data_IF_090162593554
#
_entry.id   IF_090162593554
#
_cell.length_a   1.000
_cell.length_b   1.000
_cell.length_c   1.000
_cell.angle_alpha   90.00
_cell.angle_beta   90.00
_cell.angle_gamma   90.00
#
_symmetry.space_group_name_H-M   'P 1'
#
loop_
_entity.id
_entity.type
_entity.pdbx_description
1 polymer ?
#
# COMPACT_ATOMS: atom_id res chain seq x y z
N UNK A 1 -3.52 6.88 -2.97
CA UNK A 1 -4.32 5.53 -3.82
C UNK A 1 -3.31 4.45 -3.68
N UNK A 2 -1.83 4.71 -4.51
CA UNK A 2 -1.18 3.05 -4.89
C UNK A 2 -0.56 2.77 -3.52
N UNK A 3 0.11 3.82 -2.95
CA UNK A 3 0.80 3.18 -1.16
C UNK A 3 0.04 2.42 -0.59
N UNK A 4 -1.52 2.83 -0.51
CA UNK A 4 -2.28 1.86 0.96
C UNK A 4 -2.70 0.60 0.21
N UNK A 5 -2.85 0.48 -1.10
CA UNK A 5 -3.45 -0.54 -2.29
C UNK A 5 -2.65 -1.87 -1.94
N UNK A 6 -1.35 -1.24 -2.24
CA UNK A 6 -0.20 -2.27 -2.36
C UNK A 6 -0.01 -2.81 -0.27
N UNK A 7 -0.75 -1.74 0.24
CA UNK A 7 -0.50 -2.38 1.77
C UNK A 7 -2.00 -3.52 2.19
N UNK A 8 -2.53 -3.05 1.32
CA UNK A 8 -4.22 -3.85 1.43
C UNK A 8 -3.99 -5.31 1.97
N UNK A 9 -3.22 -6.35 1.05
CA UNK A 9 -2.91 -7.17 1.08
C UNK A 9 -2.60 -8.21 2.72
N UNK A 10 -1.05 -7.18 3.36
CA UNK A 10 -0.50 -7.55 4.69
C UNK A 10 -2.18 -7.06 5.27
N UNK A 11 -2.59 -6.00 5.46
CA UNK A 11 -3.27 -5.87 6.54
C UNK A 11 -4.36 -6.46 5.92
N UNK A 12 -5.40 -7.00 5.47
CA UNK A 12 -6.24 -8.08 4.93
C UNK A 12 -5.48 -9.35 6.05
N UNK A 13 -4.36 -10.13 6.00
CA UNK A 13 -3.88 -11.30 6.55
C UNK A 13 -4.33 -10.76 7.90
N UNK A 14 -3.64 -9.67 8.75
CA UNK A 14 -3.64 -9.51 9.92
C UNK A 14 -5.20 -8.84 10.49
N UNK A 15 -5.81 -8.55 9.91
CA UNK A 15 -7.38 -8.68 10.56
C UNK A 15 -7.96 -9.70 10.30
N UNK A 16 -7.95 -10.87 9.25
CA UNK A 16 -8.07 -12.13 8.79
C UNK A 16 -8.10 -12.92 9.84
N UNK A 17 -6.31 -12.83 9.74
CA UNK A 17 -5.75 -14.27 10.45
C UNK A 17 -4.80 -14.10 11.02
N UNK A 18 -4.84 -13.11 11.89
CA UNK A 18 -4.05 -12.19 12.90
C UNK A 18 -2.63 -12.57 12.64
N UNK A 19 -2.28 -13.33 11.51
CA UNK A 19 -1.11 -14.15 11.09
C UNK A 19 -0.59 -12.76 10.58
N UNK A 20 1.16 -13.54 9.97
CA UNK A 20 1.58 -12.51 8.83
C UNK A 20 2.50 -13.78 8.21
N UNK A 21 2.72 -13.75 6.56
CA UNK A 21 2.83 -14.62 5.84
C UNK A 21 3.53 -13.86 4.91
N UNK A 22 4.78 -14.79 4.10
CA UNK A 22 5.30 -14.07 3.35
C UNK A 22 4.62 -13.51 1.82
N UNK A 23 3.15 -14.24 1.65
CA UNK A 23 2.53 -13.96 0.66
C UNK A 23 2.34 -12.27 0.15
N UNK A 24 2.96 -11.10 0.94
CA UNK A 24 2.64 -10.06 0.78
C UNK A 24 3.78 -9.08 0.46
N UNK A 25 4.95 -9.74 0.28
CA UNK A 25 6.86 -9.89 0.26
C UNK A 25 7.13 -8.63 -1.18
N UNK A 26 6.11 -9.00 -2.24
CA UNK A 26 6.61 -8.03 -3.29
C UNK A 26 5.87 -6.94 -3.36
N UNK A 27 4.54 -6.93 -2.59
CA UNK A 27 3.94 -5.67 -2.54
C UNK A 27 4.46 -4.62 -1.61
N UNK A 28 4.86 -5.24 -0.29
CA UNK A 28 5.75 -4.56 0.89
C UNK A 28 6.95 -3.74 0.05
N UNK A 29 7.90 -4.74 -0.89
CA UNK A 29 8.71 -4.37 -1.87
C UNK A 29 8.46 -2.90 -2.55
N UNK A 30 7.52 -2.99 -3.40
CA UNK A 30 6.83 -2.43 -3.84
C UNK A 30 5.94 -0.79 -3.62
N UNK A 31 5.70 -1.09 -2.25
CA UNK A 31 5.11 0.22 -1.59
C UNK A 31 6.48 0.79 -1.30
N UNK A 32 7.64 0.30 -0.41
CA UNK A 32 8.77 0.70 -0.38
C UNK A 32 9.47 1.57 -1.48
N UNK A 33 9.24 0.84 -2.29
CA UNK A 33 9.90 1.46 -3.95
C UNK A 33 9.30 2.87 -3.98
N UNK A 34 7.76 2.78 -4.06
CA UNK A 34 7.60 3.69 -4.54
C UNK A 34 7.31 5.15 -2.88
N UNK A 35 7.20 4.54 -2.17
CA UNK A 35 7.15 5.87 -1.07
C UNK A 35 9.08 6.32 -1.34
N UNK A 36 9.93 5.72 -1.53
CA UNK A 36 10.94 6.05 -1.64
C UNK A 36 11.31 6.98 -2.61
N UNK A 37 10.30 6.71 -3.75
CA UNK A 37 10.34 7.71 -5.43
C UNK A 37 9.61 9.02 -5.22
N UNK A 38 9.03 8.95 -4.06
CA UNK A 38 7.66 9.76 -3.95
C UNK A 38 8.60 11.08 -2.96
N UNK A 39 9.61 10.46 -2.45
CA UNK A 39 10.11 11.62 -1.49
C UNK A 39 11.29 12.22 -2.17
N UNK A 40 12.46 11.14 -2.71
CA UNK A 40 13.31 11.30 -3.49
C UNK A 40 13.49 11.84 -5.44
N UNK A 41 12.59 11.63 -5.83
CA UNK A 41 12.27 11.62 -6.96
C UNK A 41 11.45 12.82 -7.62
N UNK A 42 10.45 12.79 -6.85
CA UNK A 42 9.12 13.39 -7.32
C UNK A 42 9.10 14.36 -6.47
N UNK A 43 9.46 14.92 -5.76
CA UNK A 43 9.35 16.24 -4.71
C UNK A 43 8.08 16.11 -3.99
N UNK A 44 7.37 15.38 -3.43
CA UNK A 44 6.03 15.05 -3.00
C UNK A 44 5.78 15.48 -1.15
N UNK A 45 7.43 15.29 -0.52
CA UNK A 45 7.26 15.97 0.92
C UNK A 45 7.64 17.71 1.08
N UNK A 46 6.56 17.54 2.13
CA UNK A 46 6.92 18.93 2.41
C UNK A 46 8.26 19.04 2.98
N UNK A 47 8.61 18.22 3.47
CA UNK A 47 10.57 18.31 4.31
C UNK A 47 11.46 18.84 3.16
N UNK A 48 11.22 18.39 2.10
CA UNK A 48 12.25 18.49 1.27
C UNK A 48 11.82 19.01 -0.04
N UNK A 49 10.53 19.96 0.03
CA UNK A 49 9.75 20.33 -1.42
C UNK A 49 10.07 20.20 -2.81
N UNK A 50 10.59 20.66 -3.42
CA UNK A 50 10.85 20.07 -4.98
C UNK A 50 12.42 20.02 -4.99
N UNK A 51 12.99 19.70 -3.77
CA UNK A 51 14.30 19.58 -4.74
C UNK A 51 14.01 17.70 -4.55
N UNK A 52 14.87 17.53 -6.01
CA UNK A 52 15.38 15.95 -6.29
C UNK A 52 16.60 15.80 -5.97
N UNK A 53 16.44 14.74 -4.50
CA UNK A 53 17.16 14.14 -4.05
C UNK A 53 18.10 12.69 -4.51
N UNK A 54 17.35 11.99 -5.77
CA UNK A 54 17.83 11.30 -6.32
C UNK A 54 17.59 11.31 -8.20
N UNK A 55 19.23 10.73 -8.52
CA UNK A 55 19.20 10.87 -9.70
C UNK A 55 19.43 9.36 -10.27
N UNK A 56 18.81 9.58 -11.66
CA UNK A 56 18.52 8.12 -12.54
C UNK A 56 19.54 8.03 -13.28
N UNK A 57 20.97 7.21 -13.36
CA UNK A 57 22.04 7.18 -14.20
C UNK A 57 21.53 5.79 -14.88
N UNK A 58 21.53 6.10 -16.51
CA UNK A 58 21.77 4.89 -17.46
C UNK A 58 19.95 4.64 -17.72
N UNK A 59 19.07 5.49 -18.03
CA UNK A 59 17.84 4.69 -18.29
C UNK A 59 17.31 3.47 -19.09
N UNK A 60 18.50 3.45 -20.18
CA UNK A 60 18.70 2.21 -21.31
C UNK A 60 19.01 1.00 -20.74
N UNK A 61 19.78 0.64 -19.26
CA UNK A 61 19.61 -0.34 -18.66
C UNK A 61 19.40 -1.15 -17.47
N UNK A 62 18.35 -0.65 -17.34
CA UNK A 62 17.46 -0.79 -15.79
C UNK A 62 17.61 0.30 -14.44
N UNK A 63 18.57 1.48 -15.09
CA UNK A 63 18.37 2.42 -14.01
C UNK A 63 18.81 2.11 -12.92
N UNK A 64 20.53 2.60 -12.59
CA UNK A 64 21.18 2.45 -11.43
C UNK A 64 20.39 4.03 -11.23
N UNK A 65 20.01 3.68 -9.38
CA UNK A 65 19.26 5.01 -8.81
C UNK A 65 20.89 5.34 -8.51
N UNK A 66 20.96 6.90 -8.07
CA UNK A 66 21.71 7.23 -7.40
C UNK A 66 21.17 8.54 -6.11
N UNK A 67 21.69 8.54 -4.88
CA UNK A 67 21.68 9.78 -4.36
C UNK A 67 21.93 10.65 -4.40
N UNK A 68 21.65 11.51 -4.21
CA UNK A 68 22.53 13.28 -4.84
C UNK A 68 21.93 13.86 -3.24
N UNK A 69 22.34 13.41 -2.10
CA UNK A 69 22.21 13.84 -0.97
C UNK A 69 23.07 13.73 0.63
N UNK A 70 23.25 14.43 1.81
CA UNK A 70 24.35 14.23 2.54
C UNK A 70 23.47 12.88 2.96
N UNK A 71 24.69 12.14 4.18
CA UNK A 71 24.27 10.97 4.90
C UNK A 71 23.08 11.36 6.07
N UNK A 72 22.99 12.33 6.58
CA UNK A 72 22.08 12.92 7.40
C UNK A 72 20.67 12.81 6.57
N UNK A 73 20.59 13.44 5.37
CA UNK A 73 19.14 13.42 4.15
C UNK A 73 19.09 12.06 4.04
N UNK A 74 20.02 11.38 3.75
CA UNK A 74 19.53 9.35 3.61
C UNK A 74 19.00 9.27 4.95
N UNK A 75 19.16 9.64 6.16
CA UNK A 75 18.65 9.05 7.21
C UNK A 75 17.09 9.67 7.61
N UNK A 76 17.07 10.64 6.92
CA UNK A 76 15.65 11.02 7.28
C UNK A 76 14.93 10.49 6.34
N UNK A 77 15.42 10.35 5.18
CA UNK A 77 14.54 9.93 3.80
C UNK A 77 14.03 8.45 4.44
N UNK A 78 14.95 7.56 4.88
CA UNK A 78 14.37 6.21 5.62
C UNK A 78 13.72 6.19 6.48
N UNK A 79 13.87 7.17 7.44
CA UNK A 79 12.82 7.56 8.11
C UNK A 79 11.32 7.59 7.87
N UNK A 80 11.69 8.73 6.57
CA UNK A 80 10.04 9.29 6.69
C UNK A 80 9.29 8.05 5.40
N UNK A 81 10.46 7.29 4.89
CA UNK A 81 9.62 5.90 4.12
C UNK A 81 9.32 5.16 4.83
N UNK A 82 9.39 4.85 6.06
CA UNK A 82 9.14 4.00 7.33
C UNK A 82 8.02 5.06 7.71
N UNK A 83 7.63 6.00 8.00
CA UNK A 83 6.63 6.52 8.26
C UNK A 83 5.21 6.64 7.22
N UNK A 84 5.97 6.91 5.90
CA UNK A 84 4.42 6.69 4.98
C UNK A 84 3.91 5.42 4.90
N UNK A 85 4.96 4.31 5.31
CA UNK A 85 4.34 3.11 4.99
C UNK A 85 3.51 2.89 5.61
N UNK A 86 3.83 2.71 7.12
CA UNK A 86 3.27 2.36 8.28
C UNK A 86 1.64 3.21 8.15
N UNK A 87 2.18 4.33 8.08
CA UNK A 87 0.60 5.29 7.81
C UNK A 87 -0.50 4.69 6.77
N UNK A 88 0.20 3.71 5.77
CA UNK A 88 -0.72 4.04 4.89
C UNK A 88 -1.29 2.44 5.10
N UNK A 89 0.14 1.80 5.71
CA UNK A 89 -0.97 0.43 6.02
C UNK A 89 -1.85 0.65 7.42
N UNK A 90 -1.27 1.23 7.99
CA UNK A 90 -2.43 1.50 9.49
C UNK A 90 -3.83 1.87 9.12
N UNK A 91 -4.04 3.13 7.61
CA UNK A 91 -4.82 2.99 7.00
C UNK A 91 -5.93 1.93 6.56
N UNK A 92 -4.93 1.32 5.88
CA UNK A 92 -5.41 0.01 5.48
C UNK A 92 -6.19 -1.00 5.98
N UNK A 93 -5.50 -0.98 7.57
CA UNK A 93 -5.75 -1.94 8.22
C UNK A 93 -7.04 -1.36 9.26
N UNK A 94 -7.41 0.13 9.22
CA UNK A 94 -8.51 0.89 9.44
C UNK A 94 -9.84 0.16 8.54
N UNK A 95 -9.77 0.29 7.73
CA UNK A 95 -10.46 0.52 6.38
C UNK A 95 -10.88 -1.08 6.38
N UNK A 96 -10.57 -2.07 6.29
CA UNK A 96 -10.61 -3.34 6.29
C UNK A 96 -11.56 -3.97 7.99
N UNK A 97 -10.69 -3.08 8.97
CA UNK A 97 -11.81 -3.09 10.42
C UNK A 97 -13.07 -3.06 10.11
N UNK A 98 -13.11 -1.42 9.87
CA UNK A 98 -14.52 -0.80 9.62
C UNK A 98 -15.53 -1.71 8.47
N UNK A 99 -14.85 -2.44 8.03
CA UNK A 99 -15.79 -3.23 7.19
C UNK A 99 -15.48 -4.54 6.86
N UNK A 100 -15.08 -5.33 8.08
CA UNK A 100 -14.67 -6.65 8.09
C UNK A 100 -16.06 -7.60 7.69
N UNK A 101 -17.46 -7.30 7.95
CA UNK A 101 -18.40 -7.88 7.41
C UNK A 101 -18.73 -7.81 5.98
N UNK A 102 -17.97 -6.66 4.82
CA UNK A 102 -18.41 -6.40 3.68
C UNK A 102 -16.88 -7.53 3.38
N UNK A 103 -16.17 -7.63 3.89
CA UNK A 103 -14.62 -8.51 3.13
C UNK A 103 -14.85 -9.70 3.20
N UNK A 104 -15.61 -10.18 4.26
CA UNK A 104 -16.09 -12.04 4.43
C UNK A 104 -17.19 -12.47 3.47
N UNK A 105 -18.46 -11.59 3.26
CA UNK A 105 -19.46 -11.31 2.55
C UNK A 105 -18.52 -11.52 0.81
N UNK A 106 -17.59 -10.59 0.71
CA UNK A 106 -17.30 -10.76 -0.42
C UNK A 106 -16.27 -11.99 -1.07
N UNK A 107 -15.45 -12.21 0.31
CA UNK A 107 -14.14 -13.41 -0.14
C UNK A 107 -15.26 -15.17 -0.05
N UNK A 108 -16.59 -15.13 0.31
CA UNK A 108 -17.54 -15.95 0.85
C UNK A 108 -18.44 -15.96 -0.80
N UNK A 109 -18.45 -15.27 -1.48
CA UNK A 109 -19.10 -15.31 -2.46
C UNK A 109 -18.14 -15.62 -3.57
N UNK A 110 -16.94 -14.69 -3.27
CA UNK A 110 -15.55 -15.52 -4.59
C UNK A 110 -15.33 -17.08 -4.57
N UNK A 111 -15.69 -17.27 -3.50
CA UNK A 111 -15.24 -18.43 -2.66
C UNK A 111 -16.30 -19.88 -3.55
N UNK A 112 -17.95 -19.00 -3.49
CA UNK A 112 -18.84 -20.01 -4.24
C UNK A 112 -18.78 -19.89 -5.72
N UNK A 113 -17.89 -18.55 -6.45
CA UNK A 113 -18.32 -18.24 -8.09
C UNK A 113 -17.22 -18.26 -8.71
N UNK A 114 -15.78 -18.40 -7.95
CA UNK A 114 -14.28 -18.39 -8.46
C UNK A 114 -13.89 -17.42 -8.80
N UNK A 115 -15.14 -17.06 -10.02
CA UNK A 115 -14.80 -15.00 -10.21
C UNK A 115 -16.11 -14.32 -10.20
N UNK A 116 -15.99 -13.02 -9.68
CA UNK A 116 -17.15 -11.88 -10.02
C UNK A 116 -16.40 -11.02 -10.61
N UNK A 117 -17.23 -10.27 -11.33
CA UNK A 117 -17.57 -8.95 -12.31
C UNK A 117 -17.19 -7.74 -11.61
N UNK A 118 -16.74 -6.79 -12.04
CA UNK A 118 -16.73 -5.66 -11.05
C UNK A 118 -17.84 -4.94 -10.47
N UNK A 119 -19.27 -5.04 -11.53
CA UNK A 119 -20.83 -5.10 -11.08
C UNK A 119 -20.98 -5.60 -10.16
N UNK A 120 -20.80 -7.08 -9.97
CA UNK A 120 -21.16 -7.77 -8.66
C UNK A 120 -20.61 -7.18 -7.35
N UNK A 121 -19.27 -7.03 -7.75
CA UNK A 121 -18.14 -6.76 -6.71
C UNK A 121 -18.90 -4.71 -6.26
N UNK A 122 -19.64 -4.51 -6.95
CA UNK A 122 -19.57 -3.43 -6.19
C UNK A 122 -21.20 -3.21 -5.81
N UNK A 123 -22.30 -4.01 -6.01
CA UNK A 123 -23.18 -4.70 -6.09
C UNK A 123 -22.62 -4.81 -4.38
N UNK A 124 -22.63 -5.87 -3.99
CA UNK A 124 -22.04 -6.02 -2.86
C UNK A 124 -21.09 -5.01 -1.84
N UNK A 125 -20.82 -4.35 -2.29
CA UNK A 125 -20.10 -3.29 -1.78
C UNK A 125 -21.33 -2.33 -1.12
N UNK A 126 -22.11 -2.16 -1.88
CA UNK A 126 -23.05 -0.84 -1.29
C UNK A 126 -24.07 -1.33 -1.14
N UNK A 127 -24.46 -2.81 -1.04
CA UNK A 127 -25.51 -3.40 -0.12
C UNK A 127 -25.29 -2.82 1.24
N UNK A 128 -26.50 -2.26 1.98
CA UNK A 128 -26.57 -1.85 3.26
C UNK A 128 -26.58 -3.36 4.22
N UNK A 129 -25.53 -3.59 4.98
CA UNK A 129 -25.68 -4.72 5.93
C UNK A 129 -26.58 -5.68 6.10
N UNK A 130 -27.31 -6.48 5.76
CA UNK A 130 -28.45 -7.10 6.89
C UNK A 130 -28.46 -6.64 8.25
N UNK A 131 -29.80 -6.09 8.82
CA UNK A 131 -29.93 -6.07 9.79
C UNK A 131 -29.82 -6.91 10.96
N UNK A 132 -28.80 -7.69 11.32
CA UNK A 132 -29.16 -8.54 12.14
C UNK A 132 -30.36 -8.81 12.78
N UNK A 133 -31.18 -9.64 12.61
CA UNK A 133 -32.21 -9.83 13.67
C UNK A 133 -32.34 -10.52 14.17
#
# INVERSE_FOLDING_TARGET
ALPISLTGGRAAEEVVFRSITTGASNDIEQATKLARAMLTRYGMSKDFDMVALETVNNQYLGGDTSLACSAQTQREIDQKVVELVRAQHEKAVRILTDNRAKLDELAQYLYQKETITGEEFMEILNREPAQAQ
#
